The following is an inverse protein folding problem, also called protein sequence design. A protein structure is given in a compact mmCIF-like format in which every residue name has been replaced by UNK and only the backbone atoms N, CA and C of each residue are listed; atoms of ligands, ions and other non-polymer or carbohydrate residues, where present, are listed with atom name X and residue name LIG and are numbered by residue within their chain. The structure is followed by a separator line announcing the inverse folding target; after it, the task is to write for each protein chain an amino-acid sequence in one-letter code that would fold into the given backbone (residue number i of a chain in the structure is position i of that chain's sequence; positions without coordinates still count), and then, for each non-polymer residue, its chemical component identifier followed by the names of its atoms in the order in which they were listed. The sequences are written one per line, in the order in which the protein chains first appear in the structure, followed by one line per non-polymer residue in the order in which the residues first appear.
data_IF_938367549660
#
_entry.id   IF_938367549660
#
_cell.length_a   1.000
_cell.length_b   1.000
_cell.length_c   1.000
_cell.angle_alpha   90.00
_cell.angle_beta   90.00
_cell.angle_gamma   90.00
#
_symmetry.space_group_name_H-M   'P 1'
#
loop_
_entity.id
_entity.type
_entity.pdbx_description
1 polymer ?
#
# COMPACT_ATOMS: atom_id res chain seq x y z
N UNK A 1 10.19 -4.18 13.65
CA UNK A 1 11.77 -4.59 14.04
C UNK A 1 12.65 -5.01 12.84
N UNK A 2 12.26 -6.12 12.32
CA UNK A 2 13.69 -6.97 12.11
C UNK A 2 13.86 -6.97 10.60
N UNK A 3 12.80 -5.94 9.93
CA UNK A 3 13.69 -5.40 8.48
C UNK A 3 14.19 -4.07 8.64
N UNK A 4 14.00 -3.06 9.87
CA UNK A 4 14.59 -1.82 10.10
C UNK A 4 16.15 -2.52 10.39
N UNK A 5 16.12 -3.74 11.11
CA UNK A 5 17.62 -4.20 11.47
C UNK A 5 18.94 -4.83 10.71
N UNK A 6 17.77 -5.16 9.75
CA UNK A 6 18.82 -6.07 8.78
C UNK A 6 18.71 -5.18 6.80
N UNK A 7 18.27 -4.18 7.22
CA UNK A 7 18.63 -3.17 6.42
C UNK A 7 19.66 -2.02 6.45
N UNK A 8 20.76 -2.02 5.55
CA UNK A 8 21.82 -1.58 5.77
C UNK A 8 21.48 0.30 5.00
N UNK A 9 20.71 0.61 4.44
CA UNK A 9 20.76 1.23 3.75
C UNK A 9 19.56 2.09 5.00
N UNK A 10 19.56 3.47 5.29
CA UNK A 10 18.39 4.10 6.35
C UNK A 10 17.67 4.81 5.71
N UNK A 11 16.58 4.44 6.02
CA UNK A 11 15.05 5.92 5.31
C UNK A 11 13.89 4.51 5.33
N UNK A 12 13.85 3.15 5.26
CA UNK A 12 12.67 2.52 5.85
C UNK A 12 12.09 2.68 6.71
N UNK A 13 10.93 2.85 6.70
CA UNK A 13 9.41 2.87 7.91
C UNK A 13 9.43 4.39 8.69
N UNK A 14 10.39 5.18 7.76
CA UNK A 14 10.41 6.34 8.26
C UNK A 14 9.39 7.28 7.97
N UNK A 15 8.21 7.58 8.94
CA UNK A 15 6.78 8.62 7.98
C UNK A 15 7.25 10.17 8.86
N UNK A 16 7.36 10.83 7.39
CA UNK A 16 7.33 12.15 7.60
C UNK A 16 6.00 13.04 7.11
N UNK A 17 5.44 14.15 7.51
CA UNK A 17 4.40 14.82 7.49
C UNK A 17 5.30 16.18 7.45
N UNK A 18 5.09 16.59 5.84
CA UNK A 18 5.17 18.41 5.71
C UNK A 18 4.28 19.17 5.61
N UNK A 19 4.16 20.39 6.09
CA UNK A 19 2.66 21.21 6.30
C UNK A 19 3.08 22.80 6.37
N UNK A 20 2.56 23.23 6.14
CA UNK A 20 3.11 24.94 6.13
C UNK A 20 1.73 25.13 7.07
N UNK A 21 2.07 25.84 7.99
CA UNK A 21 1.36 26.58 9.39
C UNK A 21 0.93 28.12 9.70
N UNK A 22 -0.15 28.22 9.56
CA UNK A 22 -0.11 29.71 9.80
C UNK A 22 -0.47 30.33 11.23
N UNK A 23 -0.15 31.53 12.29
CA UNK A 23 -0.76 31.39 13.35
C UNK A 23 -0.40 31.05 14.42
N UNK A 24 0.97 30.18 14.11
CA UNK A 24 1.54 29.07 15.14
C UNK A 24 2.47 29.71 16.60
N UNK A 25 2.50 29.20 17.41
CA UNK A 25 3.11 29.88 18.78
C UNK A 25 4.21 28.64 19.06
N UNK A 26 5.13 28.64 18.81
CA UNK A 26 6.26 27.56 18.66
C UNK A 26 6.37 26.84 20.21
N UNK A 27 6.11 27.66 21.31
CA UNK A 27 6.51 27.33 22.63
C UNK A 27 5.17 26.68 22.97
N UNK A 28 4.10 27.00 22.74
CA UNK A 28 2.61 26.48 23.11
C UNK A 28 2.45 24.88 22.84
N UNK A 29 3.33 25.01 21.19
CA UNK A 29 2.87 23.82 20.31
C UNK A 29 3.74 22.49 20.69
N UNK A 30 5.25 22.92 21.28
CA UNK A 30 6.05 22.14 21.70
C UNK A 30 5.75 21.68 23.54
N UNK A 31 4.81 22.44 23.79
CA UNK A 31 4.54 21.87 25.16
C UNK A 31 3.17 20.82 24.87
N UNK A 32 2.59 21.51 23.69
CA UNK A 32 0.97 20.25 23.82
C UNK A 32 1.91 18.87 23.37
N UNK A 33 2.78 18.61 22.09
CA UNK A 33 3.70 17.71 21.99
C UNK A 33 4.11 16.95 23.27
N UNK A 34 4.99 17.75 23.98
CA UNK A 34 5.79 17.11 25.05
C UNK A 34 4.49 16.52 26.24
N UNK A 35 3.48 17.08 26.82
CA UNK A 35 2.32 16.65 27.31
C UNK A 35 1.15 15.53 26.60
N UNK A 36 1.61 15.24 25.09
CA UNK A 36 0.86 14.18 24.55
C UNK A 36 1.93 13.40 24.71
N UNK A 37 2.66 13.09 24.44
CA UNK A 37 4.30 12.03 24.68
C UNK A 37 4.17 11.52 25.97
N UNK A 38 3.97 12.62 26.92
CA UNK A 38 4.21 12.01 28.33
C UNK A 38 2.87 11.41 28.51
N UNK A 39 1.44 11.23 28.04
CA UNK A 39 0.24 10.52 28.06
C UNK A 39 0.32 9.26 27.59
N UNK A 40 1.12 9.00 26.87
CA UNK A 40 1.12 8.23 26.16
C UNK A 40 2.36 6.61 26.25
N UNK A 41 1.94 5.72 26.42
CA UNK A 41 3.42 5.15 27.12
C UNK A 41 4.03 4.75 25.84
N UNK A 42 3.48 4.79 24.69
CA UNK A 42 3.72 4.22 22.90
C UNK A 42 4.97 4.96 22.73
N UNK A 43 4.75 6.03 23.30
CA UNK A 43 4.96 7.30 22.23
C UNK A 43 6.70 7.62 23.49
N UNK A 44 6.61 7.30 24.70
CA UNK A 44 8.09 6.86 25.43
C UNK A 44 8.66 5.39 25.34
N UNK A 45 8.27 4.84 24.04
CA UNK A 45 9.02 3.58 24.03
C UNK A 45 10.06 3.52 23.45
N UNK A 46 11.14 2.50 23.38
CA UNK A 46 12.31 2.03 23.51
C UNK A 46 12.67 0.34 22.71
N UNK A 47 13.24 0.34 22.03
CA UNK A 47 12.67 -0.96 21.32
C UNK A 47 14.14 -1.83 21.79
N UNK A 48 14.75 -3.06 22.58
CA UNK A 48 16.41 -3.57 22.87
C UNK A 48 15.87 -4.82 22.15
N UNK A 49 17.09 -5.26 21.48
CA UNK A 49 17.24 -6.75 20.78
C UNK A 49 18.22 -6.99 20.83
N UNK A 50 19.57 -5.76 20.98
CA UNK A 50 20.79 -6.92 21.11
C UNK A 50 21.10 -7.64 23.24
N UNK A 51 22.60 -7.78 23.10
CA UNK A 51 22.96 -8.61 24.00
C UNK A 51 22.24 -9.75 24.02
N UNK A 52 21.98 -11.00 25.78
CA UNK A 52 21.52 -12.11 26.06
C UNK A 52 20.34 -11.95 25.94
N UNK A 53 19.77 -11.42 25.00
CA UNK A 53 18.22 -11.18 25.49
C UNK A 53 17.01 -12.89 24.73
N UNK A 54 16.21 -13.14 25.26
CA UNK A 54 15.86 -14.30 24.50
C UNK A 54 14.93 -13.98 23.54
N UNK A 55 14.14 -12.47 23.64
CA UNK A 55 13.41 -11.98 22.35
C UNK A 55 13.48 -10.43 22.25
N UNK A 56 13.40 -9.74 21.33
CA UNK A 56 13.02 -8.30 21.95
C UNK A 56 11.95 -7.45 22.87
N UNK A 57 12.60 -6.68 23.28
CA UNK A 57 11.90 -6.22 24.35
C UNK A 57 11.63 -4.39 24.35
N UNK A 58 10.45 -4.19 23.91
CA UNK A 58 9.96 -3.23 24.53
C UNK A 58 10.12 -2.40 25.78
N UNK A 59 10.77 -1.61 25.78
CA UNK A 59 10.62 -0.51 27.28
C UNK A 59 9.63 0.91 26.95
N UNK A 60 9.45 1.07 28.17
CA UNK A 60 8.14 2.00 28.35
C UNK A 60 9.42 3.18 29.31
N UNK A 61 9.68 4.07 28.78
CA UNK A 61 10.70 5.40 29.68
C UNK A 61 9.82 5.90 30.51
N UNK A 62 10.39 6.48 31.71
CA UNK A 62 9.28 7.37 32.52
C UNK A 62 9.32 8.48 32.57
N UNK A 63 10.79 9.50 31.57
CA UNK A 63 10.60 10.72 31.13
C UNK A 63 11.27 10.70 29.57
N UNK A 64 10.99 11.40 28.39
CA UNK A 64 11.63 11.79 27.71
C UNK A 64 11.58 12.92 26.91
N UNK A 65 12.55 13.57 26.10
CA UNK A 65 12.15 15.31 26.04
C UNK A 65 11.93 14.99 24.61
N UNK A 66 11.12 15.72 23.44
CA UNK A 66 10.68 16.28 22.54
C UNK A 66 11.90 16.36 21.81
N UNK A 67 12.39 16.05 20.83
CA UNK A 67 13.70 16.97 19.73
C UNK A 67 12.27 17.72 19.09
N UNK A 68 12.92 19.43 18.67
CA UNK A 68 12.14 20.23 18.50
C UNK A 68 13.23 21.51 17.94
N UNK A 69 13.50 21.12 16.87
CA UNK A 69 14.31 21.95 15.85
C UNK A 69 13.54 23.02 15.52
N UNK A 70 14.06 24.62 15.57
CA UNK A 70 13.73 25.99 15.15
C UNK A 70 14.70 26.09 13.83
N UNK A 71 14.52 26.54 12.96
CA UNK A 71 15.12 27.49 12.16
C UNK A 71 14.40 28.64 11.58
N UNK A 72 15.03 29.60 11.44
CA UNK A 72 14.45 30.86 11.07
C UNK A 72 15.36 31.11 9.50
N UNK A 73 14.37 31.40 8.79
CA UNK A 73 14.94 31.24 7.56
C UNK A 73 14.29 32.90 6.79
N UNK A 74 13.70 33.52 7.95
CA UNK A 74 12.52 34.71 7.29
C UNK A 74 13.65 35.94 6.77
N UNK A 75 14.57 35.70 6.99
CA UNK A 75 15.88 36.89 6.14
C UNK A 75 16.29 36.31 4.75
N UNK A 76 15.97 34.90 4.33
CA UNK A 76 17.29 34.12 3.18
C UNK A 76 15.52 33.83 2.43
N UNK A 77 16.10 34.18 1.05
CA UNK A 77 15.60 33.47 0.09
C UNK A 77 16.25 32.26 -0.20
N UNK A 78 15.49 31.33 0.53
CA UNK A 78 15.99 30.01 0.27
C UNK A 78 14.99 29.62 -0.49
N UNK A 79 15.30 29.10 -1.60
CA UNK A 79 14.23 28.23 -2.95
C UNK A 79 13.73 27.04 -2.05
N UNK A 80 12.36 26.53 -2.57
CA UNK A 80 11.80 25.76 -2.47
C UNK A 80 12.39 24.26 -1.90
N UNK A 81 13.15 24.13 -2.96
CA UNK A 81 14.34 22.72 -3.21
C UNK A 81 15.34 22.43 -1.79
N UNK A 82 15.04 23.78 -0.58
CA UNK A 82 16.05 24.02 0.45
C UNK A 82 15.18 23.38 1.54
N UNK A 83 13.48 23.28 1.73
CA UNK A 83 12.45 22.70 2.64
C UNK A 83 13.04 21.07 1.23
N UNK A 84 13.19 20.83 0.64
CA UNK A 84 12.87 19.43 0.37
C UNK A 84 14.09 18.73 1.34
N UNK A 85 15.44 19.52 1.16
CA UNK A 85 16.32 18.63 1.28
C UNK A 85 16.72 18.70 2.48
N UNK A 86 16.12 19.70 3.20
CA UNK A 86 16.06 19.81 4.87
C UNK A 86 15.53 18.20 5.41
N UNK A 87 13.99 18.47 4.50
CA UNK A 87 13.03 16.97 4.90
C UNK A 87 13.84 15.78 4.70
N UNK A 88 14.87 15.66 3.57
CA UNK A 88 15.14 14.31 2.72
C UNK A 88 16.30 13.97 3.60
N UNK A 89 16.96 15.17 4.46
CA UNK A 89 18.06 14.63 5.59
C UNK A 89 17.39 14.42 6.69
N UNK A 90 16.33 15.05 7.56
CA UNK A 90 15.87 14.70 8.21
C UNK A 90 15.41 13.02 8.27
N UNK A 91 14.62 12.46 7.22
CA UNK A 91 14.46 11.39 7.06
C UNK A 91 15.31 10.20 6.75
N UNK A 92 16.59 10.54 6.54
CA UNK A 92 18.14 9.95 6.31
C UNK A 92 18.22 9.61 7.70
N UNK A 93 18.45 10.57 8.28
CA UNK A 93 19.02 10.53 9.96
C UNK A 93 18.39 9.58 10.38
N UNK A 94 17.44 8.86 10.40
CA UNK A 94 16.52 7.60 11.11
C UNK A 94 16.29 7.86 12.41
N UNK A 95 16.49 6.39 13.44
CA UNK A 95 16.25 6.85 14.72
C UNK A 95 17.08 5.94 15.08
N UNK A 96 17.67 5.92 16.06
CA UNK A 96 18.01 4.69 17.04
C UNK A 96 16.64 4.29 17.83
N UNK A 97 16.38 3.14 18.03
CA UNK A 97 15.11 2.30 18.16
C UNK A 97 15.36 2.00 19.59
N UNK A 98 16.44 1.91 19.92
CA UNK A 98 16.85 2.21 21.83
C UNK A 98 16.35 3.32 22.44
N UNK A 99 16.49 4.99 21.87
CA UNK A 99 16.07 5.44 22.72
C UNK A 99 15.03 6.41 21.90
N UNK A 100 13.93 6.55 23.05
CA UNK A 100 12.72 7.17 22.96
C UNK A 100 13.16 9.34 23.22
N UNK A 101 12.25 9.70 22.48
CA UNK A 101 10.87 9.11 21.56
C UNK A 101 11.22 9.14 20.20
N UNK A 102 10.76 8.19 19.53
CA UNK A 102 11.08 8.16 18.09
C UNK A 102 10.13 8.52 17.40
N UNK A 103 9.97 10.07 17.87
CA UNK A 103 9.93 11.29 16.77
C UNK A 103 10.12 11.98 16.75
N UNK A 104 10.53 13.25 16.24
CA UNK A 104 10.46 14.69 16.40
C UNK A 104 10.28 15.73 15.18
N UNK A 105 10.33 16.83 15.53
CA UNK A 105 9.91 18.21 14.70
C UNK A 105 10.95 19.16 14.69
N UNK A 106 10.52 19.58 13.39
CA UNK A 106 11.61 20.56 13.05
C UNK A 106 10.76 21.72 12.09
N UNK A 107 10.82 23.13 12.94
CA UNK A 107 10.04 24.20 12.31
C UNK A 107 11.25 25.34 11.74
N UNK A 108 10.43 25.46 10.62
CA UNK A 108 11.06 26.53 9.77
C UNK A 108 10.37 27.47 9.72
N UNK A 109 11.09 28.49 10.43
CA UNK A 109 10.10 30.01 10.25
C UNK A 109 10.21 30.49 9.24
N UNK A 110 9.11 30.84 8.04
CA UNK A 110 9.23 31.50 7.24
C UNK A 110 8.51 33.05 7.08
N UNK A 111 7.72 33.06 7.83
CA UNK A 111 7.66 34.65 8.50
C UNK A 111 7.05 35.17 9.67
N UNK A 112 6.46 35.57 9.83
CA UNK A 112 6.01 36.10 10.98
C UNK A 112 5.53 35.39 12.42
N UNK A 113 4.37 34.71 11.90
CA UNK A 113 3.75 33.56 12.23
C UNK A 113 3.57 32.69 11.33
N UNK A 114 4.40 32.39 10.06
CA UNK A 114 4.00 31.40 9.22
C UNK A 114 5.51 30.44 9.61
N UNK A 115 5.05 29.09 9.59
CA UNK A 115 6.03 28.09 9.74
C UNK A 115 5.91 26.70 9.14
N UNK A 116 7.07 26.19 8.28
CA UNK A 116 6.63 24.82 7.76
C UNK A 116 7.19 24.10 8.68
N UNK A 117 6.49 23.30 8.93
CA UNK A 117 6.11 21.60 9.99
C UNK A 117 6.93 20.70 9.16
N UNK A 118 8.27 20.10 9.82
CA UNK A 118 8.40 18.35 9.70
C UNK A 118 7.76 18.05 10.66
N UNK A 119 7.15 17.01 10.78
CA UNK A 119 7.28 16.33 11.25
C UNK A 119 7.74 14.53 11.18
N UNK A 120 8.49 13.90 11.99
CA UNK A 120 9.15 12.86 11.33
C UNK A 120 9.30 11.63 12.51
N UNK A 121 8.63 10.38 12.54
CA UNK A 121 8.24 9.68 13.13
C UNK A 121 8.56 8.14 12.12
N UNK A 122 9.38 7.02 13.74
CA UNK A 122 9.39 5.85 13.06
C UNK A 122 8.03 4.91 13.16
N UNK A 123 7.55 4.17 12.17
CA UNK A 123 6.36 3.43 11.80
C UNK A 123 6.08 2.65 12.97
N UNK A 124 7.26 2.25 13.82
CA UNK A 124 7.23 0.59 14.70
C UNK A 124 6.17 1.58 16.21
N UNK A 125 5.98 3.02 16.23
CA UNK A 125 5.07 3.08 17.07
C UNK A 125 4.06 3.55 16.86
N UNK A 126 3.17 3.38 15.61
CA UNK A 126 2.04 3.82 15.66
C UNK A 126 1.56 3.50 13.79
N UNK A 127 0.20 3.18 13.44
CA UNK A 127 -0.13 3.43 12.58
C UNK A 127 -0.60 4.90 11.81
N UNK A 128 -1.19 4.89 10.81
CA UNK A 128 -1.90 6.24 10.08
C UNK A 128 -3.14 6.72 10.99
N UNK A 129 -4.02 5.31 11.71
CA UNK A 129 -5.21 6.03 12.35
C UNK A 129 -4.61 6.66 13.55
N UNK A 130 -3.86 5.96 14.63
CA UNK A 130 -3.14 6.82 15.30
C UNK A 130 -2.01 7.63 15.58
N UNK A 131 -1.99 7.60 14.12
CA UNK A 131 -1.13 9.51 14.50
C UNK A 131 -2.01 10.46 13.63
N UNK A 132 -3.22 10.23 13.50
CA UNK A 132 -4.13 10.99 12.87
C UNK A 132 -4.98 11.33 14.05
N UNK A 133 -4.94 10.62 15.34
CA UNK A 133 -5.40 11.11 16.83
C UNK A 133 -4.37 11.68 16.96
N UNK A 134 -3.41 11.29 16.76
CA UNK A 134 -2.12 12.00 17.75
C UNK A 134 -1.92 13.64 17.39
N UNK A 135 -2.02 13.91 16.37
CA UNK A 135 -2.10 15.14 15.70
C UNK A 135 -3.70 15.90 16.23
N UNK A 136 -4.63 15.26 16.05
CA UNK A 136 -5.99 15.75 16.80
C UNK A 136 -5.71 16.06 18.39
N UNK A 137 -5.42 15.22 18.87
CA UNK A 137 -4.86 15.62 20.16
C UNK A 137 -3.94 16.31 20.93
N UNK A 138 -2.99 16.79 20.35
CA UNK A 138 -1.89 17.88 19.78
C UNK A 138 -2.74 19.24 19.80
N UNK A 139 -3.30 19.60 18.66
CA UNK A 139 -4.38 20.46 18.34
C UNK A 139 -5.07 20.68 19.71
N UNK A 140 -5.51 19.61 20.22
CA UNK A 140 -6.65 20.22 21.21
C UNK A 140 -5.96 20.68 22.47
N UNK A 141 -4.76 20.03 22.94
CA UNK A 141 -4.08 20.43 23.59
C UNK A 141 -3.41 21.63 23.35
N UNK A 142 -2.95 22.07 22.27
CA UNK A 142 -2.59 23.02 21.72
C UNK A 142 -3.94 24.45 22.24
N UNK A 143 -4.74 24.19 21.64
CA UNK A 143 -6.52 24.66 21.79
C UNK A 143 -6.34 25.23 23.69
N UNK A 144 -5.77 24.76 24.36
CA UNK A 144 -6.06 24.38 25.75
C UNK A 144 -7.34 23.54 26.23
N UNK A 145 -7.75 22.32 25.59
CA UNK A 145 -8.84 21.58 25.40
C UNK A 145 -7.53 20.21 26.80
N UNK A 146 -8.36 19.67 27.05
CA UNK A 146 -7.19 18.15 27.96
C UNK A 146 -8.75 17.66 27.72
N UNK A 147 -7.92 16.42 27.95
CA UNK A 147 -8.46 15.04 27.75
C UNK A 147 -8.96 14.35 28.92
N UNK A 148 -10.51 14.40 29.73
CA UNK A 148 -10.75 13.81 30.54
C UNK A 148 -10.46 12.59 31.44
N UNK A 149 -10.14 11.40 30.32
CA UNK A 149 -9.77 10.13 30.44
C UNK A 149 -8.59 9.66 30.24
N UNK A 150 -8.04 8.81 31.18
CA UNK A 150 -6.64 8.30 30.84
C UNK A 150 -6.56 7.05 29.55
N UNK A 151 -5.75 7.64 28.74
CA UNK A 151 -5.41 6.59 27.35
C UNK A 151 -5.36 5.37 27.87
N UNK A 152 -5.71 4.37 26.99
CA UNK A 152 -5.49 3.32 27.55
C UNK A 152 -4.17 2.84 27.17
N UNK A 153 -3.67 1.56 27.19
CA UNK A 153 -2.46 1.37 27.13
C UNK A 153 -2.18 0.25 25.87
N UNK A 154 -0.93 0.37 25.25
CA UNK A 154 -0.40 -0.74 23.87
C UNK A 154 -0.26 -1.73 24.69
N UNK A 155 0.01 -2.02 25.82
CA UNK A 155 0.35 -2.89 26.28
C UNK A 155 -0.89 -4.34 26.61
N UNK A 156 -1.68 -3.50 26.73
CA UNK A 156 -3.30 -4.19 27.02
C UNK A 156 -3.55 -4.88 25.80
N UNK A 157 -3.30 -4.68 24.39
CA UNK A 157 -3.07 -5.08 22.95
C UNK A 157 -2.60 -6.04 23.03
N UNK A 158 -1.00 -5.97 23.83
CA UNK A 158 -0.08 -6.79 23.32
C UNK A 158 -0.51 -8.37 24.24
N UNK A 159 -0.59 -8.16 25.54
CA UNK A 159 -1.32 -9.06 26.46
C UNK A 159 -2.65 -9.73 25.78
N UNK A 160 -3.47 -9.28 25.30
CA UNK A 160 -4.17 -9.43 23.79
C UNK A 160 -4.01 -10.93 23.13
N UNK A 161 -3.02 -9.79 22.33
CA UNK A 161 -2.34 -10.86 21.40
C UNK A 161 -1.91 -11.82 21.46
N UNK A 162 -1.17 -12.41 22.91
CA UNK A 162 -0.56 -13.23 23.59
C UNK A 162 -1.61 -14.57 23.60
N UNK A 163 -2.80 -13.97 23.95
CA UNK A 163 -3.64 -14.93 24.34
C UNK A 163 -4.98 -15.63 23.26
N UNK A 164 -4.11 -15.30 21.97
CA UNK A 164 -4.92 -15.74 20.97
C UNK A 164 -4.52 -17.22 21.04
N UNK A 165 -5.13 -18.41 20.02
CA UNK A 165 -5.32 -19.08 19.85
C UNK A 165 -4.80 -19.46 18.54
N UNK A 166 -3.20 -19.67 18.28
CA UNK A 166 -2.59 -19.79 17.35
C UNK A 166 -2.50 -21.65 16.81
N UNK A 167 -3.25 -22.11 16.96
CA UNK A 167 -3.65 -23.38 16.33
C UNK A 167 -4.72 -23.36 15.84
N UNK A 168 -6.10 -22.58 16.30
CA UNK A 168 -6.86 -22.01 15.34
C UNK A 168 -6.72 -21.23 14.38
N UNK A 169 -5.52 -19.80 14.19
CA UNK A 169 -5.19 -19.05 13.39
C UNK A 169 -4.22 -19.91 12.49
N UNK A 170 -3.43 -20.64 12.33
CA UNK A 170 -3.09 -21.97 11.42
C UNK A 170 -3.89 -22.65 10.83
N UNK A 171 -5.08 -23.50 11.41
CA UNK A 171 -5.73 -24.01 10.69
C UNK A 171 -7.12 -23.12 9.60
N UNK A 172 -7.26 -21.94 10.13
CA UNK A 172 -7.86 -20.94 9.06
C UNK A 172 -7.12 -20.71 8.44
N UNK A 173 -5.63 -20.43 8.14
CA UNK A 173 -4.76 -19.77 7.27
C UNK A 173 -4.54 -20.79 6.26
N UNK A 174 -4.12 -22.03 6.93
CA UNK A 174 -4.10 -23.02 5.41
C UNK A 174 -5.31 -23.63 5.05
N UNK A 175 -6.69 -23.31 5.32
CA UNK A 175 -7.68 -23.57 4.71
C UNK A 175 -7.61 -21.97 3.54
N UNK A 176 -7.54 -20.89 4.01
CA UNK A 176 -7.50 -20.10 3.36
C UNK A 176 -6.61 -20.41 2.28
N UNK A 177 -5.30 -20.65 2.30
CA UNK A 177 -3.85 -20.84 1.29
C UNK A 177 -3.73 -22.09 0.40
N UNK A 178 -4.94 -23.00 0.76
CA UNK A 178 -5.27 -23.86 0.18
C UNK A 178 -5.52 -23.86 -1.59
N UNK A 179 -5.45 -22.99 -1.96
CA UNK A 179 -6.16 -22.42 -3.18
C UNK A 179 -5.20 -21.73 -4.01
N UNK A 180 -3.90 -21.42 -3.47
CA UNK A 180 -3.06 -20.65 -3.91
C UNK A 180 -2.15 -21.91 -4.11
N UNK A 181 -1.74 -21.43 -5.72
CA UNK A 181 -0.64 -22.64 -6.23
C UNK A 181 1.06 -22.19 -5.80
N UNK A 182 1.65 -20.27 -6.41
CA UNK A 182 2.49 -20.29 -6.25
C UNK A 182 2.43 -18.56 -5.73
N UNK A 183 3.33 -18.11 -5.12
CA UNK A 183 3.39 -16.69 -5.15
C UNK A 183 3.02 -15.56 -6.11
N UNK A 184 2.44 -15.17 -6.13
CA UNK A 184 1.53 -13.79 -7.00
C UNK A 184 3.13 -12.78 -7.36
N UNK A 185 3.72 -12.28 -8.19
CA UNK A 185 5.12 -11.92 -8.64
C UNK A 185 4.40 -10.35 -9.59
N UNK A 186 3.67 -9.42 -9.32
CA UNK A 186 3.25 -8.33 -10.24
C UNK A 186 4.36 -7.73 -11.13
N UNK A 187 5.93 -7.76 -10.00
CA UNK A 187 6.95 -7.34 -10.57
C UNK A 187 7.45 -7.84 -11.73
N UNK A 188 7.30 -8.99 -11.83
CA UNK A 188 8.35 -9.96 -12.72
C UNK A 188 7.35 -9.83 -13.78
N UNK A 189 5.96 -9.95 -13.43
CA UNK A 189 5.32 -10.43 -14.66
C UNK A 189 5.21 -9.06 -16.05
N UNK A 190 5.23 -7.33 -15.37
CA UNK A 190 5.59 -6.59 -16.05
C UNK A 190 6.63 -6.15 -16.33
N UNK A 191 7.88 -6.89 -15.48
CA UNK A 191 9.21 -6.57 -16.28
C UNK A 191 9.22 -7.59 -18.03
N UNK A 192 8.50 -8.26 -17.67
CA UNK A 192 8.94 -9.13 -19.25
C UNK A 192 8.52 -8.65 -20.39
N UNK A 193 7.63 -6.63 -20.25
CA UNK A 193 7.71 -6.46 -20.87
C UNK A 193 8.91 -5.28 -21.84
N UNK A 194 10.08 -6.23 -21.47
CA UNK A 194 11.20 -5.10 -21.74
C UNK A 194 11.29 -3.46 -21.52
N UNK A 195 11.02 -2.72 -20.61
CA UNK A 195 10.95 -1.55 -20.31
C UNK A 195 12.36 -1.23 -19.70
N UNK A 196 13.28 -0.73 -19.69
CA UNK A 196 14.40 0.56 -19.40
C UNK A 196 13.72 0.99 -17.80
N UNK A 197 14.60 0.18 -16.67
CA UNK A 197 14.17 0.88 -15.32
C UNK A 197 15.33 2.05 -14.77
N UNK A 198 14.37 3.01 -13.73
CA UNK A 198 15.30 3.77 -14.12
C UNK A 198 16.58 3.54 -12.70
N UNK A 199 16.40 2.93 -11.51
CA UNK A 199 17.60 2.57 -10.66
C UNK A 199 16.71 2.36 -9.48
N UNK A 200 17.78 3.04 -8.18
CA UNK A 200 17.21 2.58 -7.18
C UNK A 200 16.13 3.30 -6.30
N UNK A 201 15.31 3.38 -5.45
CA UNK A 201 14.38 4.03 -4.87
C UNK A 201 12.76 3.89 -4.98
N UNK A 202 12.13 5.15 -4.94
CA UNK A 202 10.98 4.74 -5.02
C UNK A 202 10.08 6.12 -5.79
N UNK A 203 9.15 6.03 -6.51
CA UNK A 203 8.50 7.15 -6.74
C UNK A 203 7.04 7.09 -6.28
N UNK A 204 6.50 8.09 -6.90
CA UNK A 204 4.90 7.58 -6.82
C UNK A 204 4.16 8.00 -7.75
N UNK A 205 2.76 7.54 -8.29
CA UNK A 205 2.25 8.05 -9.33
C UNK A 205 0.97 8.31 -8.43
N UNK A 206 -0.51 9.41 -8.68
CA UNK A 206 -1.52 9.52 -8.15
C UNK A 206 -2.38 9.49 -9.40
N UNK A 207 -4.02 9.19 -9.24
CA UNK A 207 -4.60 8.47 -10.21
C UNK A 207 -6.05 8.98 -9.27
N UNK A 208 -6.96 9.95 -9.79
CA UNK A 208 -8.68 10.41 -9.23
C UNK A 208 -9.49 10.12 -10.57
N UNK A 209 -10.60 9.44 -9.73
CA UNK A 209 -11.49 9.14 -10.56
C UNK A 209 -12.39 10.44 -10.16
N UNK A 210 -13.02 10.75 -11.27
CA UNK A 210 -13.92 12.29 -11.22
C UNK A 210 -15.37 12.02 -10.09
N UNK A 211 -15.70 12.91 -9.52
CA UNK A 211 -17.04 12.64 -8.76
C UNK A 211 -18.35 11.94 -9.08
N UNK A 212 -18.98 12.08 -10.44
CA UNK A 212 -19.40 10.69 -11.23
C UNK A 212 -19.19 9.30 -11.07
N UNK A 213 -17.93 9.38 -11.52
CA UNK A 213 -17.49 7.83 -11.54
C UNK A 213 -17.22 7.10 -9.90
N UNK A 214 -17.21 8.02 -9.09
CA UNK A 214 -16.66 7.87 -7.54
C UNK A 214 -18.27 7.52 -6.81
N UNK A 215 -19.26 8.62 -7.12
CA UNK A 215 -20.44 7.86 -6.84
C UNK A 215 -21.34 6.80 -7.24
N UNK A 216 -20.96 6.51 -8.73
CA UNK A 216 -21.65 5.21 -9.37
C UNK A 216 -21.13 4.28 -8.97
N UNK A 217 -19.33 4.02 -8.37
CA UNK A 217 -18.75 2.77 -7.83
C UNK A 217 -19.64 2.87 -6.24
N UNK A 218 -19.59 3.97 -5.64
CA UNK A 218 -20.13 3.76 -4.44
C UNK A 218 -21.83 3.78 -4.54
N UNK A 219 -22.22 3.98 -5.28
CA UNK A 219 -23.74 3.45 -5.28
C UNK A 219 -24.42 1.47 -5.63
N UNK A 220 -23.49 1.22 -6.80
CA UNK A 220 -22.87 -0.05 -7.14
C UNK A 220 -22.74 -0.85 -5.88
N UNK A 221 -21.31 -0.32 -5.20
CA UNK A 221 -21.21 -0.98 -4.12
C UNK A 221 -21.95 -1.40 -2.91
N UNK A 222 -23.33 -0.64 -2.76
CA UNK A 222 -24.03 0.02 -1.90
C UNK A 222 -25.33 -1.89 -2.51
N UNK A 223 -25.56 -1.60 -3.58
CA UNK A 223 -26.51 -1.99 -4.26
C UNK A 223 -26.34 -3.44 -4.32
N UNK A 224 -25.20 -3.87 -4.44
CA UNK A 224 -24.48 -5.31 -4.13
C UNK A 224 -24.21 -5.90 -3.04
N UNK A 225 -24.39 -4.81 -2.03
CA UNK A 225 -24.13 -5.35 -0.65
C UNK A 225 -22.67 -5.24 -0.34
N UNK A 226 -21.95 -4.64 -0.87
CA UNK A 226 -20.40 -4.86 -0.90
C UNK A 226 -19.81 -3.11 -0.41
N UNK A 227 -18.46 -3.07 0.12
CA UNK A 227 -17.86 -1.90 0.43
C UNK A 227 -16.56 -1.60 -0.87
N UNK A 228 -16.84 -0.45 -1.07
CA UNK A 228 -15.80 0.47 -2.15
C UNK A 228 -14.37 -0.35 -2.25
N UNK A 229 -14.19 -0.68 -0.84
CA UNK A 229 -12.65 -1.73 -0.29
C UNK A 229 -12.85 -2.98 -1.47
N UNK A 230 -13.69 -3.80 -0.89
CA UNK A 230 -14.31 -4.85 -1.55
C UNK A 230 -14.50 -4.97 -3.15
N UNK A 231 -14.66 -3.61 -4.22
CA UNK A 231 -14.81 -3.35 -5.64
C UNK A 231 -13.60 -3.21 -5.59
N UNK A 232 -12.70 -2.49 -5.15
CA UNK A 232 -11.22 -2.45 -5.32
C UNK A 232 -9.98 -3.65 -5.03
N UNK A 233 -10.47 -3.87 -4.01
CA UNK A 233 -9.90 -6.17 -4.22
C UNK A 233 -10.49 -6.49 -4.91
N UNK A 234 -11.41 -6.75 -5.57
CA UNK A 234 -11.90 -7.35 -6.56
C UNK A 234 -11.44 -7.23 -7.82
N UNK A 235 -11.67 -5.75 -8.10
CA UNK A 235 -10.83 -5.30 -9.39
C UNK A 235 -9.23 -5.80 -9.74
N UNK A 236 -8.53 -5.24 -8.14
CA UNK A 236 -7.13 -5.75 -8.02
C UNK A 236 -6.64 -7.09 -8.43
N UNK A 237 -7.63 -7.99 -8.04
CA UNK A 237 -7.51 -9.63 -7.68
C UNK A 237 -7.23 -9.98 -9.38
N UNK A 238 -8.37 -9.10 -9.84
CA UNK A 238 -8.40 -9.78 -11.73
C UNK A 238 -7.56 -9.00 -12.50
N UNK A 239 -7.09 -7.95 -11.90
CA UNK A 239 -5.65 -7.47 -12.89
C UNK A 239 -4.74 -8.39 -12.44
N UNK A 240 -4.48 -8.74 -11.40
CA UNK A 240 -3.14 -9.29 -11.11
C UNK A 240 -3.12 -10.91 -11.92
N UNK A 241 -4.34 -11.43 -11.86
CA UNK A 241 -4.63 -12.97 -12.31
C UNK A 241 -4.22 -12.35 -14.35
N UNK A 242 -4.86 -11.02 -14.67
CA UNK A 242 -4.58 -11.25 -16.01
C UNK A 242 -2.93 -10.62 -16.60
N UNK A 243 -2.32 -10.13 -15.52
CA UNK A 243 -0.97 -10.02 -15.79
C UNK A 243 0.04 -10.86 -15.62
N UNK A 244 -0.29 -11.94 -14.61
CA UNK A 244 0.56 -13.26 -14.23
C UNK A 244 0.25 -14.59 -14.84
N UNK A 245 -1.04 -13.94 -15.41
CA UNK A 245 -1.78 -15.63 -16.05
C UNK A 245 -1.80 -16.71 -15.32
N UNK A 246 -2.05 -16.66 -13.71
CA UNK A 246 -1.87 -17.51 -12.73
C UNK A 246 -3.89 -17.56 -12.55
N UNK A 247 -3.59 -19.19 -12.21
CA UNK A 247 -5.05 -19.52 -11.91
C UNK A 247 -5.58 -18.71 -10.58
N UNK A 248 -4.38 -19.08 -9.75
CA UNK A 248 -4.88 -17.90 -8.07
C UNK A 248 -3.77 -16.88 -8.22
N UNK A 249 -4.18 -15.65 -7.46
CA UNK A 249 -3.31 -14.69 -6.79
C UNK A 249 -3.62 -14.16 -5.80
N UNK A 250 -2.33 -13.62 -5.01
CA UNK A 250 -2.16 -12.95 -3.56
C UNK A 250 -1.97 -11.53 -3.69
N UNK A 251 -2.32 -10.63 -2.86
CA UNK A 251 -1.70 -9.62 -2.50
C UNK A 251 -1.66 -9.27 -1.42
N UNK A 252 -1.25 -8.47 -0.75
CA UNK A 252 -0.91 -8.18 0.86
C UNK A 252 -2.13 -7.32 0.90
N UNK A 253 -3.41 -7.15 1.77
CA UNK A 253 -4.29 -6.20 2.04
C UNK A 253 -3.22 -5.88 3.38
N UNK A 254 -3.85 -4.35 3.64
CA UNK A 254 -3.56 -3.93 5.55
C UNK A 254 -4.81 -3.49 6.05
N UNK A 255 -4.79 -4.62 7.19
CA UNK A 255 -6.11 -4.34 7.87
C UNK A 255 -6.29 -3.50 9.35
N UNK A 256 -6.94 -3.10 9.77
CA UNK A 256 -6.74 -2.23 11.09
C UNK A 256 -6.50 -2.73 12.25
N UNK A 257 -6.08 -4.40 12.68
CA UNK A 257 -5.81 -5.16 13.56
C UNK A 257 -6.30 -4.31 15.19
N UNK A 258 -7.69 -3.63 15.10
CA UNK A 258 -8.35 -2.82 16.45
C UNK A 258 -9.41 -4.01 16.73
N UNK A 259 -8.90 -4.61 17.69
CA UNK A 259 -9.99 -6.15 17.77
C UNK A 259 -11.17 -5.23 18.64
N UNK A 260 -12.58 -5.77 18.54
CA UNK A 260 -13.59 -4.89 19.08
C UNK A 260 -13.78 -5.31 20.29
N UNK A 261 -12.91 -6.41 21.13
CA UNK A 261 -13.22 -7.16 22.33
C UNK A 261 -12.43 -5.81 23.53
N UNK A 262 -11.22 -5.12 22.70
CA UNK A 262 -10.27 -4.69 23.66
C UNK A 262 -11.10 -3.44 23.69
N UNK A 263 -11.74 -3.09 25.16
CA UNK A 263 -12.66 -1.90 25.25
C UNK A 263 -11.03 -0.23 25.13
N UNK A 264 -12.10 0.24 23.72
CA UNK A 264 -10.94 1.57 23.98
C UNK A 264 -10.44 0.97 22.50
N UNK A 265 -9.92 0.24 22.48
CA UNK A 265 -8.99 0.16 21.91
C UNK A 265 -9.02 0.85 19.84
N UNK A 266 -9.90 1.74 19.75
CA UNK A 266 -10.14 3.15 19.05
C UNK A 266 -9.68 4.48 18.89
N UNK A 267 -9.17 4.38 19.96
CA UNK A 267 -9.01 5.44 21.00
C UNK A 267 -7.47 5.34 21.70
N UNK A 268 -6.82 4.48 21.44
CA UNK A 268 -5.29 4.20 21.37
C UNK A 268 -4.43 4.28 20.62
N UNK A 269 -3.11 5.15 20.64
CA UNK A 269 -2.40 5.33 19.91
C UNK A 269 -1.25 3.79 20.15
N UNK A 270 -0.91 3.70 18.86
CA UNK A 270 -0.16 2.38 18.88
C UNK A 270 -0.08 1.87 17.50
N UNK A 271 0.90 0.63 17.17
CA UNK A 271 1.16 0.02 15.99
C UNK A 271 -0.10 -0.85 15.74
N UNK A 272 -1.17 -0.56 15.17
CA UNK A 272 -2.45 -2.04 15.29
C UNK A 272 -2.13 -2.74 14.22
N UNK A 273 -2.22 -1.90 12.77
CA UNK A 273 -2.17 -2.51 11.67
C UNK A 273 -1.36 -3.76 11.22
N UNK A 274 -1.73 -4.55 10.24
CA UNK A 274 -0.99 -5.65 9.57
C UNK A 274 -1.22 -6.12 8.74
N UNK A 275 -0.70 -6.61 7.91
CA UNK A 275 -0.30 -7.06 6.24
C UNK A 275 -0.85 -8.54 6.27
N UNK A 276 -2.29 -8.99 5.49
CA UNK A 276 -2.75 -10.17 5.34
C UNK A 276 -2.98 -10.44 3.97
N UNK A 277 -2.50 -11.53 3.65
CA UNK A 277 -2.63 -12.14 2.25
C UNK A 277 -4.52 -12.25 1.83
N UNK A 278 -4.63 -11.75 0.59
CA UNK A 278 -5.96 -12.10 0.36
C UNK A 278 -5.72 -12.81 -1.45
N UNK A 279 -6.34 -14.24 -0.73
CA UNK A 279 -6.14 -14.54 -1.78
C UNK A 279 -7.42 -15.49 -3.06
N UNK A 280 -7.16 -15.38 -3.74
CA UNK A 280 -8.46 -15.71 -4.92
C UNK A 280 -8.20 -16.57 -6.07
N UNK A 281 -8.81 -17.47 -6.50
CA UNK A 281 -8.79 -18.26 -8.00
C UNK A 281 -9.86 -17.81 -8.59
N UNK A 282 -10.27 -16.49 -9.11
CA UNK A 282 -11.27 -16.06 -9.96
C UNK A 282 -11.23 -17.27 -11.28
N UNK A 283 -12.69 -17.57 -11.61
CA UNK A 283 -12.90 -18.37 -12.37
C UNK A 283 -13.58 -17.48 -13.68
N UNK A 284 -13.21 -17.77 -14.59
CA UNK A 284 -13.83 -16.66 -16.03
C UNK A 284 -15.42 -17.22 -16.32
N UNK A 285 -15.93 -17.81 -15.93
CA UNK A 285 -17.37 -17.87 -15.89
C UNK A 285 -17.99 -17.63 -15.35
N UNK A 286 -17.55 -17.26 -13.72
CA UNK A 286 -18.27 -16.99 -12.77
C UNK A 286 -19.36 -15.34 -13.22
N UNK A 287 -20.04 -15.21 -12.32
CA UNK A 287 -20.68 -13.73 -12.95
C UNK A 287 -20.18 -12.26 -11.82
N UNK A 288 -19.80 -11.07 -12.66
CA UNK A 288 -19.19 -10.48 -11.63
C UNK A 288 -20.21 -9.97 -10.33
N UNK A 289 -21.57 -10.08 -9.87
CA UNK A 289 -21.96 -10.10 -8.66
C UNK A 289 -21.57 -11.46 -7.57
N UNK A 290 -21.58 -12.95 -7.86
CA UNK A 290 -20.79 -13.61 -7.44
C UNK A 290 -19.19 -13.50 -7.03
N UNK A 291 -18.65 -13.16 -7.53
CA UNK A 291 -17.37 -12.67 -8.02
C UNK A 291 -17.23 -11.48 -6.43
N UNK A 292 -18.08 -10.65 -6.48
CA UNK A 292 -17.65 -9.44 -5.39
C UNK A 292 -18.35 -9.98 -4.12
N UNK A 293 -19.21 -10.52 -3.62
CA UNK A 293 -19.62 -11.62 -2.48
C UNK A 293 -18.37 -12.69 -2.61
N UNK A 294 -17.77 -13.15 -3.11
CA UNK A 294 -16.80 -13.91 -2.61
C UNK A 294 -16.01 -13.33 -2.15
N UNK A 295 -15.23 -12.11 -2.64
CA UNK A 295 -14.45 -11.42 -1.95
C UNK A 295 -15.05 -10.64 -0.82
N UNK A 296 -16.00 -10.39 -0.32
CA UNK A 296 -16.54 -9.44 0.33
C UNK A 296 -16.72 -11.04 1.45
N UNK A 297 -17.08 -12.13 1.40
CA UNK A 297 -17.26 -12.83 2.55
C UNK A 297 -15.79 -12.89 2.77
N UNK A 298 -14.77 -13.03 1.83
CA UNK A 298 -13.58 -13.29 2.08
C UNK A 298 -12.81 -12.50 3.05
N UNK A 299 -13.77 -11.17 3.04
CA UNK A 299 -12.25 -10.20 3.56
C UNK A 299 -13.59 -10.13 5.12
N UNK A 300 -14.80 -10.55 5.29
CA UNK A 300 -15.24 -10.65 6.42
C UNK A 300 -14.75 -12.01 7.52
N UNK A 301 -14.08 -12.84 7.11
CA UNK A 301 -13.58 -14.05 7.51
C UNK A 301 -12.13 -13.84 8.12
N UNK A 302 -11.50 -13.05 7.35
CA UNK A 302 -10.51 -12.57 7.79
C UNK A 302 -10.08 -11.93 9.00
N UNK A 303 -11.78 -10.61 8.95
CA UNK A 303 -11.86 -10.12 10.60
C UNK A 303 -11.41 -10.78 11.90
N UNK A 304 -11.36 -11.95 12.70
CA UNK A 304 -11.01 -12.83 13.47
C UNK A 304 -10.22 -13.02 13.25
N UNK A 305 -9.06 -12.75 12.45
CA UNK A 305 -7.28 -13.37 12.62
C UNK A 305 -6.46 -12.17 11.59
N UNK A 306 -7.06 -11.13 11.97
CA UNK A 306 -6.27 -9.84 11.62
C UNK A 306 -4.87 -9.77 12.37
N UNK A 307 -4.85 -10.68 13.70
CA UNK A 307 -3.77 -10.00 14.53
C UNK A 307 -3.16 -11.34 13.96
N UNK A 308 -2.85 -12.26 13.05
CA UNK A 308 -1.87 -13.19 12.60
C UNK A 308 -0.50 -12.53 12.32
N UNK A 309 0.19 -12.79 12.71
CA UNK A 309 1.89 -12.39 12.05
C UNK A 309 1.62 -12.83 10.49
N UNK A 310 2.07 -12.09 9.80
CA UNK A 310 2.05 -12.55 8.47
C UNK A 310 3.66 -13.11 8.11
N UNK A 311 4.50 -13.55 8.86
CA UNK A 311 5.48 -14.30 8.59
C UNK A 311 5.19 -16.16 9.27
N UNK A 312 4.35 -16.02 10.23
CA UNK A 312 3.41 -17.47 10.29
C UNK A 312 2.28 -17.70 9.32
N UNK A 313 2.04 -16.80 8.63
CA UNK A 313 0.94 -17.22 7.66
C UNK A 313 1.90 -18.05 6.29
N UNK A 314 2.80 -17.15 5.77
CA UNK A 314 3.70 -17.78 4.80
C UNK A 314 4.55 -18.82 5.16
N UNK A 315 4.77 -19.27 6.28
CA UNK A 315 5.85 -20.52 7.07
C UNK A 315 3.88 -21.74 6.51
N UNK A 316 3.12 -21.02 7.02
CA UNK A 316 2.14 -22.23 6.98
C UNK A 316 1.52 -22.52 5.58
N UNK A 317 1.58 -21.12 4.44
CA UNK A 317 2.02 -21.33 3.13
C UNK A 317 2.28 -22.83 2.20
N UNK A 318 3.54 -23.21 3.23
CA UNK A 318 4.08 -24.38 2.87
C UNK A 318 4.80 -24.22 1.01
N UNK A 319 5.24 -23.15 0.80
CA UNK A 319 6.20 -22.25 -0.34
C UNK A 319 7.88 -21.87 0.31
N UNK A 320 8.02 -22.86 0.84
CA UNK A 320 9.68 -22.72 1.08
C UNK A 320 9.85 -21.25 1.74
N UNK A 321 8.87 -20.61 3.13
CA UNK A 321 9.05 -19.67 3.57
C UNK A 321 9.34 -18.59 2.50
N UNK A 322 9.17 -18.45 1.06
CA UNK A 322 9.04 -17.53 0.43
C UNK A 322 7.81 -16.07 0.93
N UNK A 323 7.97 -14.57 0.39
CA UNK A 323 7.15 -14.08 0.55
C UNK A 323 5.97 -14.27 -0.64
N UNK A 324 4.81 -14.02 0.17
CA UNK A 324 3.56 -14.83 -1.01
C UNK A 324 3.32 -13.45 -2.24
N UNK A 325 3.50 -12.38 -2.09
CA UNK A 325 3.37 -11.14 -2.65
C UNK A 325 4.06 -10.44 -3.07
N UNK A 326 4.55 -9.40 -3.84
CA UNK A 326 5.37 -8.15 -3.97
C UNK A 326 4.41 -6.79 -3.97
N UNK A 327 3.00 -6.67 -3.76
CA UNK A 327 2.78 -5.73 -3.65
C UNK A 327 1.37 -5.76 -2.79
N UNK A 328 0.93 -4.67 -2.29
CA UNK A 328 0.08 -4.27 -1.06
C UNK A 328 -1.14 -3.37 -1.56
N UNK A 329 -2.26 -3.27 -0.83
CA UNK A 329 -3.23 -2.73 -1.00
C UNK A 329 -3.86 -2.17 0.18
N UNK A 330 -3.67 -1.06 0.34
CA UNK A 330 -4.34 -0.25 2.14
C UNK A 330 -5.18 0.86 1.66
N UNK A 331 -6.26 0.67 2.30
CA UNK A 331 -7.67 1.14 1.95
C UNK A 331 -7.48 2.36 3.54
N UNK A 332 -7.29 3.27 3.22
CA UNK A 332 -7.31 4.73 4.24
C UNK A 332 -8.45 5.48 4.01
N UNK A 333 -8.38 5.24 5.67
CA UNK A 333 -10.21 5.87 5.76
C UNK A 333 -10.29 7.28 6.84
N UNK A 334 -8.57 7.69 7.12
CA UNK A 334 -8.51 8.85 7.47
C UNK A 334 -7.41 9.50 7.03
N UNK A 335 -7.83 10.40 6.16
CA UNK A 335 -7.12 11.57 6.05
C UNK A 335 -5.94 12.87 7.24
N UNK A 336 -4.69 12.67 6.89
CA UNK A 336 -4.61 13.37 7.71
C UNK A 336 -4.72 14.67 7.82
N UNK A 337 -5.05 15.27 6.47
CA UNK A 337 -5.11 16.66 6.10
C UNK A 337 -6.82 17.26 7.02
N UNK A 338 -7.48 16.03 6.93
CA UNK A 338 -9.04 16.33 7.71
C UNK A 338 -8.83 16.23 9.18
N UNK A 339 -8.10 15.32 9.64
CA UNK A 339 -7.58 15.20 11.18
C UNK A 339 -7.02 16.71 11.51
N UNK A 340 -5.72 17.36 10.86
CA UNK A 340 -5.73 18.90 10.53
C UNK A 340 -6.83 19.87 10.79
N UNK A 341 -7.25 19.94 9.69
CA UNK A 341 -8.74 20.72 9.22
C UNK A 341 -9.61 21.22 10.34
N UNK A 342 -10.14 19.70 10.81
CA UNK A 342 -10.96 19.61 11.92
C UNK A 342 -10.67 19.71 13.13
N UNK A 343 -9.45 19.35 13.86
CA UNK A 343 -8.72 19.97 14.90
C UNK A 343 -7.85 21.30 15.14
N UNK A 344 -7.76 21.46 14.17
CA UNK A 344 -7.53 23.35 13.87
C UNK A 344 -8.37 24.03 15.07
N UNK A 345 -7.64 24.69 15.87
CA UNK A 345 -8.03 26.07 16.25
C UNK A 345 -8.29 27.30 15.52
N UNK A 346 -9.14 28.16 15.63
CA UNK A 346 -9.58 29.34 14.73
C UNK A 346 -8.49 29.57 14.56
N UNK A 347 -7.29 30.31 15.37
CA UNK A 347 -6.39 30.51 15.12
C UNK A 347 -5.17 29.83 14.26
N UNK A 348 -5.00 28.56 13.91
CA UNK A 348 -4.29 28.14 13.11
C UNK A 348 -4.92 27.87 11.62
N UNK A 349 -4.28 27.83 10.55
CA UNK A 349 -4.34 27.23 9.10
C UNK A 349 -3.37 26.62 9.12
N UNK A 350 -3.91 25.60 8.58
CA UNK A 350 -3.23 24.61 7.65
C UNK A 350 -2.90 24.94 5.78
N UNK A 351 -1.77 24.37 5.49
CA UNK A 351 -2.02 24.28 3.77
C UNK A 351 -2.14 22.57 4.07
N UNK A 352 -2.18 22.27 2.24
CA UNK A 352 -1.89 20.98 1.54
C UNK A 352 -0.71 20.30 2.63
N UNK A 353 -1.04 19.24 3.20
CA UNK A 353 0.08 18.15 3.92
C UNK A 353 0.61 17.31 2.65
N UNK A 354 1.75 17.12 2.95
CA UNK A 354 2.37 15.96 1.92
C UNK A 354 3.06 15.62 3.04
N UNK A 355 2.24 14.44 2.69
CA UNK A 355 2.44 12.53 3.46
C UNK A 355 3.32 11.74 2.87
N UNK A 356 4.50 11.48 3.53
CA UNK A 356 5.70 10.82 2.79
C UNK A 356 5.56 9.40 4.05
N UNK A 357 5.13 8.17 2.94
CA UNK A 357 4.97 6.69 3.55
C UNK A 357 5.36 5.89 2.52
N UNK A 358 6.80 5.36 3.26
CA UNK A 358 7.40 4.15 2.30
C UNK A 358 7.42 2.79 3.14
N UNK A 359 7.24 1.42 2.35
CA UNK A 359 6.66 0.41 2.61
C UNK A 359 8.32 -0.40 1.82
N UNK A 360 8.44 -1.46 2.42
CA UNK A 360 9.50 -2.30 1.65
C UNK A 360 8.85 -2.83 0.59
N UNK A 361 7.63 -2.63 0.40
CA UNK A 361 6.94 -3.62 -0.84
C UNK A 361 7.68 -2.91 -2.24
N UNK A 362 7.65 -4.12 -3.26
CA UNK A 362 8.19 -2.98 -4.80
C UNK A 362 6.69 -2.44 -5.58
N UNK A 363 5.48 -2.83 -5.50
CA UNK A 363 4.34 -1.84 -5.04
C UNK A 363 3.28 -1.33 -4.10
N UNK A 364 3.19 -0.36 -3.67
CA UNK A 364 1.79 0.05 -2.76
C UNK A 364 1.53 0.86 -3.23
N UNK A 365 -0.17 -0.04 -3.41
CA UNK A 365 -1.46 0.79 -3.53
C UNK A 365 -1.81 1.26 -2.70
N UNK A 366 -2.10 2.88 -1.96
CA UNK A 366 -3.41 3.10 -0.89
C UNK A 366 -4.10 3.79 -1.85
N UNK A 367 -5.42 3.82 -1.43
CA UNK A 367 -6.61 4.12 -1.72
C UNK A 367 -7.15 4.95 -0.63
N UNK A 368 -7.94 6.08 -0.97
CA UNK A 368 -8.65 6.94 -0.19
C UNK A 368 -9.76 7.15 -1.00
N UNK A 369 -11.06 7.38 -0.03
CA UNK A 369 -12.38 7.46 -0.43
C UNK A 369 -12.83 9.04 0.19
N UNK A 370 -12.87 9.99 -0.45
CA UNK A 370 -12.97 10.86 0.17
C UNK A 370 -14.46 11.57 -0.78
N UNK A 371 -14.68 12.75 -1.53
CA UNK A 371 -15.03 13.01 -2.26
C UNK A 371 -15.45 12.13 -3.75
N UNK A 372 -13.98 12.26 -3.97
CA UNK A 372 -13.08 11.40 -4.87
C UNK A 372 -12.75 10.28 -4.64
N UNK A 373 -12.76 9.03 -5.13
CA UNK A 373 -11.88 7.62 -5.48
C UNK A 373 -10.61 8.43 -6.05
N UNK A 374 -9.59 8.42 -5.26
CA UNK A 374 -7.84 8.69 -5.34
C UNK A 374 -7.31 7.67 -5.24
N UNK A 375 -6.19 7.18 -5.72
CA UNK A 375 -5.39 6.19 -5.87
C UNK A 375 -4.13 6.38 -6.06
N UNK A 376 -3.10 6.34 -5.02
CA UNK A 376 -1.50 6.50 -5.09
C UNK A 376 -0.51 5.05 -4.74
N UNK A 377 0.18 5.30 -6.13
CA UNK A 377 0.88 4.18 -6.16
C UNK A 377 2.33 4.61 -5.82
N UNK A 378 2.71 4.04 -4.51
CA UNK A 378 4.55 3.95 -4.22
C UNK A 378 4.76 2.41 -5.03
N UNK A 379 6.15 3.38 -5.71
CA UNK A 379 6.84 1.99 -6.50
C UNK A 379 8.14 2.36 -6.51
N UNK A 380 8.48 0.56 -6.19
CA UNK A 380 9.86 0.97 -6.51
C UNK A 380 10.22 0.95 -8.04
N UNK A 381 11.95 1.98 -8.23
CA UNK A 381 12.56 2.06 -9.47
C UNK A 381 12.85 1.00 -10.08
N UNK A 382 13.55 0.36 -9.12
CA UNK A 382 14.22 -1.55 -9.32
C UNK A 382 13.32 -2.49 -10.00
N UNK A 383 11.94 -2.19 -9.90
CA UNK A 383 10.89 -3.15 -10.31
C UNK A 383 10.59 -2.79 -11.51
N UNK A 384 9.85 -1.18 -11.55
CA UNK A 384 8.73 -1.02 -12.52
C UNK A 384 9.35 0.73 -13.07
N UNK A 385 8.78 0.79 -14.49
CA UNK A 385 9.03 2.05 -14.74
C UNK A 385 7.82 2.38 -14.69
N UNK A 386 8.00 4.22 -15.12
CA UNK A 386 6.88 5.25 -14.37
C UNK A 386 5.56 4.64 -15.47
N UNK A 387 5.70 4.24 -16.92
CA UNK A 387 4.65 3.83 -18.07
C UNK A 387 4.22 3.03 -17.68
N UNK A 388 4.63 1.72 -16.78
CA UNK A 388 4.09 0.68 -16.56
C UNK A 388 3.25 0.91 -15.63
N UNK A 389 3.36 1.61 -14.85
CA UNK A 389 2.69 2.09 -13.12
C UNK A 389 1.58 2.76 -13.99
N UNK A 390 1.39 4.09 -15.17
CA UNK A 390 0.54 4.43 -15.55
C UNK A 390 -0.15 3.47 -16.07
N UNK A 391 -0.16 3.12 -17.07
CA UNK A 391 -0.77 1.78 -17.62
C UNK A 391 -1.94 0.98 -16.24
N UNK A 392 -0.99 0.24 -15.37
CA UNK A 392 -1.56 -0.55 -14.60
C UNK A 392 -3.13 0.47 -13.83
N UNK A 393 -2.46 1.90 -13.55
CA UNK A 393 -3.58 2.15 -12.71
C UNK A 393 -4.93 2.80 -14.04
N UNK A 394 -4.60 2.94 -15.09
CA UNK A 394 -5.70 3.03 -16.80
C UNK A 394 -6.08 1.62 -16.78
N UNK A 395 -5.76 0.32 -16.28
CA UNK A 395 -6.82 -0.76 -16.49
C UNK A 395 -7.59 -1.00 -15.13
N UNK A 396 -6.80 -0.29 -13.88
CA UNK A 396 -7.29 -0.77 -12.57
C UNK A 396 -8.98 0.43 -12.56
N UNK A 397 -8.56 1.72 -13.25
CA UNK A 397 -10.38 2.28 -13.57
C UNK A 397 -10.96 1.89 -14.47
N UNK A 398 -10.34 1.12 -15.67
CA UNK A 398 -11.08 0.21 -16.39
C UNK A 398 -11.60 -0.70 -15.91
N UNK A 399 -11.41 -1.79 -15.21
CA UNK A 399 -11.98 -2.87 -14.10
C UNK A 399 -12.57 -2.94 -14.07
N UNK A 400 -12.65 -1.15 -12.81
CA UNK A 400 -13.54 -0.49 -11.93
C UNK A 400 -15.03 -0.41 -12.29
N UNK A 401 -14.85 0.31 -13.23
CA UNK A 401 -15.81 0.38 -14.51
C UNK A 401 -16.09 -0.08 -15.34
N UNK A 402 -15.70 -1.45 -15.96
CA UNK A 402 -16.53 -2.82 -16.34
C UNK A 402 -17.23 -3.38 -15.24
N UNK A 403 -16.79 -3.63 -14.23
CA UNK A 403 -17.44 -4.10 -12.62
C UNK A 403 -19.31 -3.59 -12.74
N UNK A 404 -18.97 -1.94 -12.63
CA UNK A 404 -20.41 -1.68 -12.50
C UNK A 404 -21.24 -1.65 -13.71
N UNK A 405 -20.61 -1.31 -15.03
CA UNK A 405 -21.27 -1.21 -16.22
C UNK A 405 -22.33 -2.73 -16.90
N UNK A 406 -21.16 -3.85 -16.44
CA UNK A 406 -21.59 -5.18 -16.64
C UNK A 406 -21.54 -6.11 -15.03
N UNK A 407 -22.68 -5.39 -14.52
CA UNK A 407 -22.94 -6.75 -13.00
C UNK A 407 -24.15 -8.08 -13.45
N UNK A 408 -23.98 -8.34 -15.10
CA UNK A 408 -24.29 -9.81 -15.19
C UNK A 408 -23.48 -10.27 -15.99
N UNK A 409 -22.20 -9.34 -16.65
CA UNK A 409 -21.17 -10.18 -17.61
C UNK A 409 -20.59 -11.45 -16.44
N UNK A 410 -19.86 -12.64 -17.18
CA UNK A 410 -19.03 -13.20 -16.96
C UNK A 410 -17.67 -12.14 -16.06
N UNK A 411 -16.71 -12.45 -15.28
CA UNK A 411 -15.63 -12.01 -15.56
C UNK A 411 -14.83 -12.09 -16.32
N UNK A 412 -14.68 -13.36 -16.73
CA UNK A 412 -13.68 -13.15 -17.86
C UNK A 412 -14.51 -12.36 -19.34
N UNK A 413 -15.16 -12.27 -19.27
CA UNK A 413 -15.75 -10.96 -20.43
C UNK A 413 -15.56 -9.63 -19.95
N UNK A 414 -14.78 -9.28 -19.04
CA UNK A 414 -14.77 -7.70 -18.75
C UNK A 414 -13.49 -7.33 -19.19
N UNK A 415 -13.62 -6.58 -20.00
CA UNK A 415 -12.31 -6.08 -20.90
C UNK A 415 -11.16 -5.10 -20.30
N UNK A 416 -10.34 -5.32 -20.49
CA UNK A 416 -9.04 -4.81 -19.62
C UNK A 416 -8.55 -3.40 -20.44
N UNK A 417 -8.80 -3.23 -21.90
CA UNK A 417 -8.65 -2.54 -22.66
C UNK A 417 -9.58 -1.71 -23.38
N UNK A 418 -9.68 0.00 -22.88
CA UNK A 418 -10.79 0.59 -23.63
C UNK A 418 -11.10 0.62 -24.97
N UNK A 419 -12.14 1.10 -25.63
CA UNK A 419 -12.68 1.67 -26.88
C UNK A 419 -11.65 1.87 -27.59
N UNK A 420 -10.36 3.02 -27.19
CA UNK A 420 -9.90 3.67 -27.84
C UNK A 420 -8.33 2.90 -28.27
N UNK A 421 -7.87 1.74 -27.11
CA UNK A 421 -6.66 1.32 -27.20
C UNK A 421 -7.05 0.14 -28.04
N UNK A 422 -8.05 -0.54 -27.82
CA UNK A 422 -8.80 -2.03 -28.92
C UNK A 422 -8.41 -1.23 -30.03
N UNK A 423 -8.86 -0.33 -30.57
CA UNK A 423 -8.82 0.46 -31.81
C UNK A 423 -7.44 0.34 -32.46
N UNK A 424 -6.29 1.01 -31.70
CA UNK A 424 -4.97 1.20 -31.70
C UNK A 424 -4.12 0.04 -31.78
N UNK A 425 -4.90 -1.03 -30.85
CA UNK A 425 -3.85 -2.77 -31.53
C UNK A 425 -4.53 -3.21 -32.62
N UNK A 426 -5.69 -2.90 -33.07
CA UNK A 426 -6.28 -2.99 -34.43
C UNK A 426 -6.12 -3.23 -35.34
N UNK A 427 -5.91 -1.45 -35.23
CA UNK A 427 -4.92 -0.60 -36.03
C UNK A 427 -3.53 -1.00 -36.75
N UNK A 428 -2.81 -1.34 -35.42
CA UNK A 428 -1.35 -1.77 -35.47
C UNK A 428 -1.77 -3.20 -35.69
N UNK A 429 -2.41 -3.83 -35.49
CA UNK A 429 -2.45 -5.79 -36.11
C UNK A 429 -2.63 -5.74 -37.79
N UNK A 430 -3.66 -4.73 -38.42
CA UNK A 430 -4.20 -4.64 -39.56
C UNK A 430 -3.06 -3.63 -40.05
N UNK A 431 -1.80 -3.17 -39.78
CA UNK A 431 -0.81 -2.45 -40.61
C UNK A 431 0.74 -3.56 -40.41
N UNK A 432 -0.07 -4.86 -40.40
CA UNK A 432 1.39 -5.51 -41.11
C UNK A 432 1.22 -5.15 -42.76
N UNK A 433 2.57 -4.98 -42.63
CA UNK A 433 3.11 -4.43 -43.96
C UNK A 433 2.89 -5.69 -44.72
N UNK A 434 1.75 -5.72 -45.45
CA UNK A 434 2.02 -6.53 -46.73
C UNK A 434 3.27 -6.79 -47.88
N UNK A 435 3.78 -8.01 -46.74
CA UNK A 435 4.74 -8.89 -47.48
C UNK A 435 4.40 -9.21 -48.77
N UNK A 436 5.48 -8.61 -49.72
CA UNK A 436 5.51 -9.52 -51.27
C UNK A 436 4.90 -10.90 -50.92
N UNK A 437 3.39 -11.20 -51.08
CA UNK A 437 3.53 -12.69 -51.30
C UNK A 437 4.44 -13.30 -52.11
N UNK A 438 5.15 -14.02 -51.92
CA UNK A 438 5.88 -14.56 -52.73
C UNK A 438 5.07 -15.72 -53.16
N UNK A 439 5.61 -15.74 -55.02
CA UNK A 439 4.40 -16.17 -55.97
C UNK A 439 4.33 -17.92 -55.50
N UNK A 440 4.96 -18.49 -54.58
CA UNK A 440 5.03 -19.40 -54.00
C UNK A 440 3.77 -20.07 -53.23
N UNK A 441 3.31 -21.66 -54.08
CA UNK A 441 2.31 -21.71 -52.99
C UNK A 441 2.24 -21.96 -51.38
N UNK A 442 1.55 -22.29 -50.56
CA UNK A 442 1.55 -22.83 -49.53
C UNK A 442 2.53 -24.13 -49.11
N UNK A 443 2.32 -24.89 -49.67
CA UNK A 443 3.52 -26.46 -49.83
C UNK A 443 4.72 -25.82 -50.34
N UNK A 444 5.02 -25.29 -51.18
CA UNK A 444 6.49 -24.44 -51.31
C UNK A 444 6.69 -24.05 -50.09
N UNK A 445 6.10 -22.87 -49.25
CA UNK A 445 6.48 -22.13 -48.32
C UNK A 445 6.92 -23.22 -47.18
N UNK A 446 6.27 -24.53 -46.91
CA UNK A 446 6.16 -25.29 -45.87
C UNK A 446 7.76 -25.93 -46.09
N UNK A 447 7.70 -26.66 -47.62
CA UNK A 447 8.87 -27.30 -47.89
C UNK A 447 10.56 -26.17 -47.66
N UNK A 448 10.43 -25.03 -48.53
CA UNK A 448 11.38 -24.44 -48.10
C UNK A 448 11.47 -23.60 -46.27
N UNK A 449 10.75 -24.24 -45.56
CA UNK A 449 10.81 -23.96 -44.38
C UNK A 449 11.56 -25.38 -43.73
N UNK A 450 11.38 -26.59 -43.97
CA UNK A 450 11.57 -27.58 -43.60
C UNK A 450 13.25 -27.73 -44.16
N UNK A 451 13.08 -27.17 -45.58
CA UNK A 451 14.86 -27.22 -45.55
C UNK A 451 15.79 -26.74 -45.14
N UNK A 452 15.27 -25.62 -44.11
CA UNK A 452 15.93 -24.41 -43.86
C UNK A 452 16.28 -24.90 -41.91
N UNK A 453 14.89 -25.57 -41.41
CA UNK A 453 14.84 -26.16 -40.61
C UNK A 453 14.38 -27.10 -40.03
N UNK A 454 14.98 -28.22 -40.47
CA UNK A 454 14.11 -29.15 -40.01
C UNK A 454 13.96 -29.87 -38.91
N UNK A 455 14.44 -29.75 -37.80
CA UNK A 455 14.26 -30.24 -36.63
C UNK A 455 13.75 -29.43 -35.83
N UNK A 456 13.07 -28.46 -36.13
CA UNK A 456 12.13 -27.13 -35.60
C UNK A 456 11.13 -27.58 -35.48
N UNK A 457 10.06 -28.03 -34.56
CA UNK A 457 8.93 -28.18 -33.95
C UNK A 457 8.09 -26.87 -34.99
N UNK A 458 7.27 -28.00 -35.89
CA UNK A 458 6.69 -27.41 -37.12
C UNK A 458 4.90 -27.52 -36.19
N UNK A 459 4.75 -28.84 -35.51
CA UNK A 459 3.62 -28.45 -35.15
C UNK A 459 3.63 -29.30 -33.52
N UNK A 460 2.60 -28.81 -32.54
CA UNK A 460 2.36 -29.54 -31.25
C UNK A 460 0.79 -29.50 -30.90
N UNK A 461 0.33 -30.39 -31.15
CA UNK A 461 -1.19 -31.72 -31.07
C UNK A 461 -0.80 -32.46 -30.76
N UNK A 462 -0.62 -32.60 -29.09
CA UNK A 462 -1.04 -33.82 -28.13
C UNK A 462 0.33 -34.63 -29.01
N UNK A 463 1.13 -34.76 -29.99
CA UNK A 463 2.42 -35.15 -30.43
C UNK A 463 3.15 -34.04 -31.05
N UNK A 464 4.26 -33.96 -31.00
CA UNK A 464 5.74 -33.23 -31.82
C UNK A 464 5.58 -33.51 -33.15
N UNK A 465 5.88 -32.61 -33.96
CA UNK A 465 6.26 -32.97 -35.07
C UNK A 465 7.13 -31.83 -35.65
N UNK A 466 8.69 -32.00 -36.44
CA UNK A 466 8.86 -31.10 -36.61
C UNK A 466 8.95 -31.16 -37.83
N UNK A 467 9.88 -29.94 -38.33
CA UNK A 467 9.08 -29.44 -39.91
C UNK A 467 9.24 -30.51 -41.49
N UNK A 468 10.74 -31.38 -40.90
CA UNK A 468 10.98 -32.50 -41.29
C UNK A 468 10.39 -33.27 -41.28
N UNK A 469 9.60 -33.77 -40.44
CA UNK A 469 8.25 -35.32 -40.29
C UNK A 469 7.00 -34.42 -41.07
N UNK A 470 6.74 -33.30 -40.91
CA UNK A 470 5.51 -32.92 -41.22
C UNK A 470 5.35 -32.59 -42.93
N UNK A 471 6.57 -32.33 -43.45
CA UNK A 471 6.96 -32.21 -45.30
C UNK A 471 6.74 -33.54 -45.55
#
# INVERSE_FOLDING_TARGET
LFHTLYQEEGGDYINQLRVDVDGLYPERFRQAWQATIERHDILRSGFLWQGELPAPIQVVYKQVSLECVEHDWRSTQQAPQALDTLAATERQRGFDLAAAPLLRLTLVRTGEQRYHLIYTNHHILMDGWSNSRLLGEVLQRYAGQFASHAPGRYRDYIAWLQRQDAQLSETFWKQQLAVLDEPTRLAQAISRGGQALAGKGYAAHQQHLDLQQTQRLSEFARQQKVTVNTLVQAAWLLLLQRYTGQDSVVFGATVSGRPAELKGVEQQIGLFINTLPVVAAPRPDMPVSDWLQLVQERNLALRDFEHTPLYDVQRWAGLGGEALFDNILVFENYPVSEALAQGAPAQLSFGMAANHEQTNYPLTLSVYLGQTLAFDYSYALEHFAEANIRQLAGYLEQMLLALVEQPQASIGELALTGATERRLIEEQRSRTPARDLSPLCVQQLIEAQAARTADAVALRAGQQLSYGQFN
#
